data_IF_435964201942
#
_entry.id   IF_435964201942
#
_cell.length_a   1.000
_cell.length_b   1.000
_cell.length_c   1.000
_cell.angle_alpha   90.00
_cell.angle_beta   90.00
_cell.angle_gamma   90.00
#
_symmetry.space_group_name_H-M   'P 1'
#
loop_
_entity.id
_entity.type
_entity.pdbx_description
1 polymer ?
#
# COMPACT_ATOMS: atom_id res chain seq x y z
N UNK A 1 24.09 26.25 7.96
CA UNK A 1 23.47 24.68 8.26
C UNK A 1 21.49 25.22 7.58
N UNK A 2 21.32 25.59 6.99
CA UNK A 2 20.32 25.89 6.16
C UNK A 2 18.96 25.17 5.14
N UNK A 3 19.56 23.85 5.11
CA UNK A 3 18.89 22.55 4.56
C UNK A 3 17.97 22.43 5.41
N UNK A 4 17.80 22.70 6.87
CA UNK A 4 16.39 22.58 7.65
C UNK A 4 15.94 23.95 7.67
N UNK A 5 15.47 24.70 6.37
CA UNK A 5 14.29 26.07 7.07
C UNK A 5 12.97 25.17 7.56
N UNK A 6 12.20 25.58 8.27
CA UNK A 6 11.04 24.71 9.00
C UNK A 6 10.31 24.58 7.53
N UNK A 7 9.90 25.33 6.32
CA UNK A 7 9.38 25.14 4.83
C UNK A 7 9.75 23.87 4.21
N UNK A 8 10.74 23.78 3.85
CA UNK A 8 11.22 22.10 3.24
C UNK A 8 11.06 21.05 4.17
N UNK A 9 11.28 20.84 5.89
CA UNK A 9 11.14 19.90 6.42
C UNK A 9 9.51 19.45 6.57
N UNK A 10 8.29 20.98 6.08
CA UNK A 10 7.47 20.52 6.36
C UNK A 10 6.97 19.81 4.66
N UNK A 11 7.72 19.93 3.93
CA UNK A 11 7.40 19.77 2.41
C UNK A 11 7.40 18.55 1.99
N UNK A 12 8.90 17.79 2.65
CA UNK A 12 9.02 16.66 2.54
C UNK A 12 7.90 16.23 4.12
N UNK A 13 7.45 16.26 5.02
CA UNK A 13 7.01 15.53 5.96
C UNK A 13 5.70 15.09 5.05
N UNK A 14 5.04 16.14 4.72
CA UNK A 14 3.63 16.13 4.10
C UNK A 14 3.91 14.80 2.78
N UNK A 15 4.74 15.27 2.06
CA UNK A 15 4.93 14.42 0.66
C UNK A 15 4.93 12.76 1.37
N UNK A 16 5.60 12.29 2.40
CA UNK A 16 5.56 11.09 2.86
C UNK A 16 4.55 10.70 3.40
N UNK A 17 3.88 11.47 4.37
CA UNK A 17 2.45 10.79 4.75
C UNK A 17 1.74 10.60 3.91
N UNK A 18 1.39 11.64 2.25
CA UNK A 18 0.69 11.70 1.49
C UNK A 18 0.77 9.99 0.54
N UNK A 19 1.93 9.74 0.64
CA UNK A 19 2.72 8.32 0.00
C UNK A 19 2.17 7.23 1.12
N UNK A 20 2.47 7.60 2.07
CA UNK A 20 2.14 6.68 3.56
C UNK A 20 0.40 5.97 2.93
N UNK A 21 -0.15 6.88 3.17
CA UNK A 21 -1.71 6.87 2.56
C UNK A 21 -1.85 6.38 1.16
N UNK A 22 -1.08 7.09 0.22
CA UNK A 22 -1.82 6.44 -1.28
C UNK A 22 -1.02 5.20 -1.99
N UNK A 23 -0.52 4.78 -1.29
CA UNK A 23 0.63 3.50 -1.71
C UNK A 23 -0.66 2.48 -0.99
N UNK A 24 -0.96 2.21 0.07
CA UNK A 24 -2.19 1.23 0.92
C UNK A 24 -3.61 1.40 0.28
N UNK A 25 -4.23 2.20 -0.23
CA UNK A 25 -5.68 3.03 -1.23
C UNK A 25 -5.16 1.88 -2.18
N UNK A 26 -3.88 2.40 -2.77
CA UNK A 26 -3.39 1.81 -4.60
C UNK A 26 -3.58 0.22 -3.89
N UNK A 27 -3.03 -0.55 -3.24
CA UNK A 27 -2.86 -1.73 -3.02
C UNK A 27 -4.43 -2.17 -3.05
N UNK A 28 -5.16 -1.46 -2.06
CA UNK A 28 -6.43 -2.18 -1.52
C UNK A 28 -7.34 -2.24 -2.61
N UNK A 29 -7.58 -0.94 -3.74
CA UNK A 29 -8.05 -0.89 -5.19
C UNK A 29 -7.45 -2.10 -6.43
N UNK A 30 -6.23 -2.51 -5.72
CA UNK A 30 -5.60 -3.35 -6.60
C UNK A 30 -6.20 -4.83 -6.23
N UNK A 31 -6.42 -4.53 -4.75
CA UNK A 31 -6.98 -6.23 -4.63
C UNK A 31 -8.42 -6.67 -4.28
N UNK A 32 -9.14 -5.38 -4.56
CA UNK A 32 -10.38 -5.55 -5.07
C UNK A 32 -10.97 -5.81 -6.15
N UNK A 33 -9.46 -4.90 -7.37
CA UNK A 33 -10.09 -5.26 -8.87
C UNK A 33 -9.63 -6.60 -9.56
N UNK A 34 -8.94 -7.43 -8.80
CA UNK A 34 -8.44 -8.63 -8.61
C UNK A 34 -9.76 -9.72 -8.37
N UNK A 35 -9.30 -10.72 -9.18
CA UNK A 35 -10.10 -12.19 -8.71
C UNK A 35 -8.91 -12.51 -7.71
N UNK A 36 -8.89 -13.32 -6.31
CA UNK A 36 -7.98 -14.10 -5.85
C UNK A 36 -9.05 -15.56 -5.54
N UNK A 37 -8.30 -16.61 -4.91
CA UNK A 37 -8.95 -18.21 -4.84
C UNK A 37 -9.13 -17.93 -2.95
N UNK A 38 -10.70 -18.29 -2.84
CA UNK A 38 -11.28 -18.23 -1.53
C UNK A 38 -11.11 -17.00 -0.67
N UNK A 39 -9.88 -17.28 0.43
CA UNK A 39 -10.24 -16.02 1.59
C UNK A 39 -8.81 -15.39 1.38
N UNK A 40 -7.81 -15.54 0.00
CA UNK A 40 -6.39 -14.76 0.17
C UNK A 40 -7.01 -13.09 -0.22
N UNK A 41 -8.45 -13.25 -0.82
CA UNK A 41 -8.77 -11.68 -0.81
C UNK A 41 -8.82 -10.84 0.23
N UNK A 42 -9.38 -11.52 1.06
CA UNK A 42 -9.79 -11.21 2.63
C UNK A 42 -8.72 -11.08 3.47
N UNK A 43 -7.59 -11.50 3.49
CA UNK A 43 -6.40 -11.75 4.14
C UNK A 43 -5.69 -10.64 3.50
N UNK A 44 -5.53 -10.59 2.33
CA UNK A 44 -4.81 -9.42 1.80
C UNK A 44 -5.53 -7.85 2.14
N UNK A 45 -7.10 -7.49 1.90
CA UNK A 45 -7.07 -6.47 2.21
C UNK A 45 -7.24 -6.23 4.03
N UNK A 46 -7.25 -7.58 5.08
CA UNK A 46 -7.05 -6.83 6.61
C UNK A 46 -5.66 -6.94 6.48
N UNK A 47 -4.31 -7.20 6.14
CA UNK A 47 -3.08 -7.35 5.94
C UNK A 47 -2.67 -5.90 5.72
N UNK A 48 -3.28 -5.40 4.51
CA UNK A 48 -3.47 -4.13 4.38
C UNK A 48 -4.00 -2.58 4.83
N UNK A 49 -5.03 -3.18 5.51
CA UNK A 49 -5.37 -2.70 6.66
C UNK A 49 -4.64 -2.23 8.01
N UNK A 50 -4.56 -3.40 8.60
CA UNK A 50 -3.87 -3.06 10.09
C UNK A 50 -2.28 -2.80 9.84
N UNK A 51 -1.83 -3.24 8.38
CA UNK A 51 -0.26 -2.59 8.57
C UNK A 51 -0.16 -2.25 7.22
N UNK A 52 -0.74 -0.85 7.00
CA UNK A 52 -0.48 -0.07 5.74
C UNK A 52 0.82 0.16 5.33
N UNK A 53 1.96 -0.01 5.54
CA UNK A 53 3.20 0.91 5.02
C UNK A 53 3.14 -1.01 4.48
N UNK A 54 3.79 -1.91 5.32
CA UNK A 54 4.50 -3.13 5.72
C UNK A 54 3.13 -4.19 4.75
N UNK A 55 2.20 -4.33 5.01
CA UNK A 55 0.96 -4.98 4.44
C UNK A 55 1.29 -4.62 2.68
N UNK A 56 1.12 -3.17 2.35
CA UNK A 56 1.04 -3.29 0.89
C UNK A 56 2.29 -3.60 0.61
N UNK A 57 3.81 -3.43 1.02
CA UNK A 57 5.10 -4.01 0.41
C UNK A 57 4.73 -6.04 0.18
N UNK A 58 4.14 -6.14 1.73
CA UNK A 58 4.38 -7.59 1.67
C UNK A 58 2.78 -8.15 0.42
N UNK A 59 1.92 -7.35 0.17
CA UNK A 59 1.12 -7.49 -1.28
C UNK A 59 1.42 -7.47 -2.29
N UNK A 60 2.77 -6.35 -2.19
CA UNK A 60 2.88 -6.12 -4.00
C UNK A 60 4.15 -7.15 -4.44
N UNK A 61 5.32 -7.91 -3.25
CA UNK A 61 5.86 -8.83 -2.85
C UNK A 61 4.70 -10.24 -3.35
N UNK A 62 4.70 -10.35 -2.52
CA UNK A 62 3.73 -11.89 -2.15
C UNK A 62 2.25 -11.82 -3.26
N UNK A 63 1.55 -11.10 -2.70
CA UNK A 63 0.17 -10.99 -2.97
C UNK A 63 -0.38 -11.23 -4.23
N UNK A 64 0.45 -10.33 -5.06
CA UNK A 64 0.27 -10.14 -6.41
C UNK A 64 0.68 -11.86 -7.07
N UNK A 65 1.30 -12.60 -6.87
CA UNK A 65 1.65 -13.48 -7.43
C UNK A 65 0.50 -15.07 -7.29
N UNK A 66 -0.73 -14.46 -5.88
CA UNK A 66 -1.59 -15.49 -5.92
C UNK A 66 -2.99 -14.81 -6.55
N UNK A 67 -2.82 -13.85 -7.67
CA UNK A 67 -4.01 -12.85 -8.29
C UNK A 67 -4.64 -14.58 -9.64
N UNK A 68 -5.62 -14.85 -9.11
CA UNK A 68 -6.02 -15.86 -10.41
C UNK A 68 -5.78 -14.80 -11.65
N UNK A 69 -5.13 -15.58 -12.90
CA UNK A 69 -5.11 -15.33 -13.97
C UNK A 69 -6.43 -15.75 -14.53
N UNK A 70 -7.07 -14.73 -14.64
CA UNK A 70 -8.62 -15.10 -15.64
C UNK A 70 -7.92 -15.76 -17.03
N UNK A 71 -7.85 -16.72 -16.95
CA UNK A 71 -7.73 -17.67 -18.71
C UNK A 71 -9.11 -17.22 -19.72
#
# INVERSE_FOLDING_TARGET
>A
MDLISPGIGLILYQSVILLAVLLPILCLVSILKHQFNGSDKLIWVLVVIFVPMLGSILYLTMGRKKRLESK
#
